data_IF_605810384687
#
_entry.id   IF_605810384687
#
_cell.length_a   1.000
_cell.length_b   1.000
_cell.length_c   1.000
_cell.angle_alpha   90.00
_cell.angle_beta   90.00
_cell.angle_gamma   90.00
#
_symmetry.space_group_name_H-M   'P 1'
#
loop_
_entity.id
_entity.type
_entity.pdbx_description
1 polymer ?
#
# COMPACT_ATOMS: atom_id res chain seq x y z
N UNK A 1 0.58 7.96 -4.09
CA UNK A 1 0.18 9.36 -4.04
C UNK A 1 1.08 10.43 -3.95
N UNK A 2 0.68 11.58 -4.71
CA UNK A 2 1.81 12.78 -5.01
C UNK A 2 2.02 12.82 -6.43
N UNK A 3 3.11 13.84 -6.61
CA UNK A 3 3.05 14.23 -8.02
C UNK A 3 4.34 13.03 -8.65
N UNK A 4 3.93 13.00 -10.07
CA UNK A 4 4.47 12.12 -10.80
C UNK A 4 5.60 12.44 -10.92
N UNK A 5 6.92 11.34 -10.66
CA UNK A 5 8.04 11.37 -11.49
C UNK A 5 8.77 12.21 -10.75
N UNK A 6 8.74 13.27 -9.43
CA UNK A 6 8.88 14.25 -8.92
C UNK A 6 10.47 13.53 -8.06
N UNK A 7 10.23 12.64 -7.32
CA UNK A 7 11.39 11.61 -6.43
C UNK A 7 12.54 11.65 -7.78
N UNK A 8 12.24 11.29 -8.85
CA UNK A 8 13.43 10.97 -10.05
C UNK A 8 13.98 12.39 -10.51
N UNK A 9 13.27 13.31 -10.61
CA UNK A 9 13.79 14.71 -10.85
C UNK A 9 15.09 15.36 -9.48
N UNK A 10 14.22 15.27 -7.94
CA UNK A 10 14.98 15.95 -6.76
C UNK A 10 16.21 14.69 -7.05
N UNK A 11 16.28 13.77 -6.84
CA UNK A 11 17.18 12.57 -6.55
C UNK A 11 18.62 13.06 -6.22
N UNK A 12 19.17 14.53 -7.69
CA UNK A 12 20.54 15.04 -6.94
C UNK A 12 20.56 15.78 -6.21
N UNK A 13 19.80 15.91 -5.90
CA UNK A 13 19.80 17.47 -4.25
C UNK A 13 19.51 16.62 -3.16
N UNK A 14 18.87 15.38 -3.83
CA UNK A 14 18.59 14.63 -1.76
C UNK A 14 19.65 14.62 -1.05
N UNK A 15 19.79 15.21 -0.35
CA UNK A 15 20.96 14.41 1.30
C UNK A 15 20.51 13.78 2.41
N UNK A 16 21.16 12.50 2.16
CA UNK A 16 21.25 11.82 3.03
C UNK A 16 21.28 12.10 4.57
N UNK A 17 20.45 11.72 5.95
CA UNK A 17 20.32 12.03 7.17
C UNK A 17 20.35 10.89 8.03
N UNK A 18 21.09 10.33 8.80
CA UNK A 18 20.50 9.75 9.91
C UNK A 18 20.03 9.74 10.83
N UNK A 19 19.23 8.62 11.47
CA UNK A 19 17.89 8.99 12.35
C UNK A 19 18.29 9.71 13.68
N UNK A 20 19.99 8.96 14.30
CA UNK A 20 20.25 9.65 15.01
C UNK A 20 19.93 11.14 15.55
N UNK A 21 20.55 11.84 13.68
CA UNK A 21 20.92 12.72 13.93
C UNK A 21 19.10 14.08 14.31
N UNK A 22 17.99 13.29 14.07
CA UNK A 22 16.53 13.74 14.25
C UNK A 22 16.18 13.23 15.86
N UNK A 23 17.09 12.84 16.98
CA UNK A 23 16.83 12.91 18.60
C UNK A 23 16.85 14.17 18.88
N UNK A 24 15.31 13.94 19.78
CA UNK A 24 15.13 15.27 20.27
C UNK A 24 14.15 16.40 18.86
N UNK A 25 14.09 15.98 18.13
CA UNK A 25 13.46 16.70 16.92
C UNK A 25 11.83 16.28 16.83
N UNK A 26 11.13 17.20 16.52
CA UNK A 26 9.02 17.07 16.38
C UNK A 26 9.39 17.19 14.92
N UNK A 27 8.51 15.76 14.46
CA UNK A 27 8.01 15.60 13.34
C UNK A 27 7.11 15.14 13.20
N UNK A 28 6.37 16.21 12.42
CA UNK A 28 4.94 15.69 11.47
C UNK A 28 5.16 14.12 10.82
N UNK A 29 3.92 13.91 11.17
CA UNK A 29 3.87 12.50 9.98
C UNK A 29 2.25 12.01 9.47
N UNK A 30 2.44 12.22 8.15
CA UNK A 30 0.99 12.25 8.00
C UNK A 30 0.49 10.73 7.49
N UNK A 31 -0.57 10.67 8.55
CA UNK A 31 -0.83 9.72 8.91
C UNK A 31 -1.88 8.71 7.72
N UNK A 32 -2.18 9.38 6.93
CA UNK A 32 -3.31 9.54 5.84
C UNK A 32 -2.37 7.98 4.62
N UNK A 33 -0.85 8.43 4.57
CA UNK A 33 -0.02 7.10 3.40
C UNK A 33 0.20 6.80 4.24
N UNK A 34 0.58 6.09 5.70
CA UNK A 34 0.65 5.17 6.69
C UNK A 34 -0.35 4.10 6.38
N UNK A 35 -1.80 4.80 6.84
CA UNK A 35 -2.53 3.71 6.93
C UNK A 35 -2.97 3.05 5.56
N UNK A 36 -2.81 3.91 4.05
CA UNK A 36 -2.95 3.40 3.25
C UNK A 36 -1.80 2.72 2.35
N UNK A 37 -0.37 2.66 2.93
CA UNK A 37 0.70 1.79 3.02
C UNK A 37 0.36 0.45 4.00
N UNK A 38 0.12 0.32 4.77
CA UNK A 38 -0.35 -0.82 5.81
C UNK A 38 -1.50 -1.57 5.25
N UNK A 39 -2.38 -1.10 4.85
CA UNK A 39 -3.45 -1.84 3.91
C UNK A 39 -3.01 -2.65 3.15
N UNK A 40 -2.52 -1.63 2.02
CA UNK A 40 -1.80 -2.15 0.79
C UNK A 40 -0.64 -3.23 1.17
N UNK A 41 0.03 -3.55 1.87
CA UNK A 41 1.20 -4.19 1.83
C UNK A 41 1.36 -5.03 2.91
N UNK A 42 0.77 -4.68 4.08
CA UNK A 42 0.50 -6.41 4.95
C UNK A 42 -0.14 -7.43 4.59
N UNK A 43 0.59 -8.42 4.52
CA UNK A 43 -0.24 -9.51 3.55
C UNK A 43 0.07 -10.74 5.03
N UNK A 44 -0.52 -11.55 5.59
CA UNK A 44 0.16 -13.06 6.45
C UNK A 44 0.37 -13.58 5.08
N UNK A 45 1.24 -14.76 5.81
CA UNK A 45 1.74 -16.13 5.08
C UNK A 45 1.22 -16.21 4.14
N UNK A 46 -0.05 -17.16 4.02
CA UNK A 46 -1.10 -17.09 3.02
C UNK A 46 -1.53 -16.19 1.87
N UNK A 47 -0.93 -15.36 1.67
CA UNK A 47 -1.47 -14.20 1.11
C UNK A 47 -2.83 -13.34 1.31
N UNK A 48 -3.59 -13.52 2.63
CA UNK A 48 -4.48 -12.42 3.03
C UNK A 48 -4.03 -11.50 3.68
N UNK A 49 -4.96 -10.40 3.50
CA UNK A 49 -4.86 -9.19 3.97
C UNK A 49 -5.00 -9.34 5.58
N UNK A 50 -3.78 -8.60 6.23
CA UNK A 50 -3.75 -8.84 7.69
C UNK A 50 -4.85 -8.00 8.27
N UNK A 51 -5.36 -9.03 9.59
CA UNK A 51 -6.56 -7.66 10.06
C UNK A 51 -5.65 -6.84 11.15
N UNK A 52 -6.31 -5.68 11.15
CA UNK A 52 -5.48 -4.84 11.38
C UNK A 52 -4.21 -3.95 11.65
N UNK A 53 -3.61 -4.36 10.57
CA UNK A 53 -2.34 -3.97 9.72
C UNK A 53 -2.10 -2.78 9.91
N UNK A 54 -3.03 -2.05 10.03
CA UNK A 54 -2.73 -0.34 10.56
C UNK A 54 -2.72 -0.09 11.76
N UNK A 55 -2.83 -1.34 12.99
CA UNK A 55 -2.22 -0.81 14.00
C UNK A 55 -1.29 -1.74 14.57
N UNK A 56 -0.69 -2.68 13.90
CA UNK A 56 0.22 -3.29 14.40
C UNK A 56 1.07 -2.74 13.38
N UNK A 57 1.39 -1.82 12.30
CA UNK A 57 2.18 -1.01 11.74
C UNK A 57 2.46 0.50 12.46
N UNK A 58 1.42 1.04 12.25
CA UNK A 58 1.64 2.48 13.41
C UNK A 58 2.54 2.02 14.75
N UNK A 59 1.61 0.81 15.23
CA UNK A 59 2.91 0.42 16.70
C UNK A 59 4.19 0.51 16.48
N UNK A 60 4.75 -0.09 15.68
CA UNK A 60 6.41 -1.00 15.05
C UNK A 60 6.65 0.46 14.83
N UNK A 61 6.10 1.44 14.03
CA UNK A 61 6.75 2.72 13.62
C UNK A 61 7.09 3.80 14.71
N UNK A 62 5.83 3.99 15.31
CA UNK A 62 5.73 4.82 16.45
C UNK A 62 7.13 4.18 17.66
N UNK A 63 7.17 3.08 18.08
CA UNK A 63 8.32 2.32 18.82
C UNK A 63 9.49 2.83 18.31
N UNK A 64 9.68 2.77 16.75
CA UNK A 64 11.15 3.15 16.22
C UNK A 64 11.13 4.52 16.53
N UNK A 65 10.64 5.63 16.05
CA UNK A 65 10.66 6.71 15.87
C UNK A 65 10.78 7.69 17.15
N UNK A 66 10.53 6.92 18.35
CA UNK A 66 10.56 6.78 20.16
C UNK A 66 11.77 6.35 20.45
N UNK A 67 12.28 5.05 19.94
CA UNK A 67 14.03 4.79 20.36
C UNK A 67 14.76 5.73 19.72
N UNK A 68 14.49 6.34 18.62
CA UNK A 68 15.45 7.66 18.23
C UNK A 68 14.87 8.76 19.01
N UNK A 69 14.23 8.92 20.01
CA UNK A 69 14.03 9.82 20.45
C UNK A 69 13.06 10.80 19.89
N UNK A 70 12.92 10.58 18.52
CA UNK A 70 11.82 11.46 17.72
C UNK A 70 10.49 11.93 18.39
N UNK A 71 10.03 12.76 18.29
CA UNK A 71 8.93 13.34 18.76
C UNK A 71 8.02 13.39 18.13
N UNK A 72 7.31 12.19 17.47
CA UNK A 72 5.85 12.53 16.24
C UNK A 72 4.69 13.25 16.53
N UNK A 73 4.34 14.28 15.50
CA UNK A 73 2.85 14.58 15.67
C UNK A 73 1.90 14.01 14.33
N UNK A 74 1.19 13.00 14.88
CA UNK A 74 0.40 12.85 13.59
C UNK A 74 -0.56 13.91 12.93
N UNK A 75 -0.46 13.94 11.48
CA UNK A 75 -1.38 14.46 11.22
C UNK A 75 -2.27 13.34 10.39
N UNK A 76 -3.80 13.96 10.02
CA UNK A 76 -4.75 12.94 9.50
C UNK A 76 -5.40 14.06 8.65
N UNK A 77 -5.25 13.52 7.52
CA UNK A 77 -6.32 14.18 6.17
C UNK A 77 -7.92 15.18 6.76
N UNK A 78 -7.96 16.26 6.95
CA UNK A 78 -9.42 16.74 7.02
C UNK A 78 -9.89 16.49 5.37
N UNK A 79 -11.40 16.62 4.89
CA UNK A 79 -12.04 17.09 4.00
C UNK A 79 -11.01 17.28 2.83
N UNK A 80 -11.64 16.33 2.04
CA UNK A 80 -11.07 16.63 0.66
C UNK A 80 -11.30 17.64 0.16
N UNK A 81 -10.46 18.98 -0.49
CA UNK A 81 -10.70 19.87 -1.41
C UNK A 81 -11.76 19.61 -2.58
N UNK A 82 -12.49 20.13 -3.42
CA UNK A 82 -13.23 20.14 -4.63
C UNK A 82 -12.50 19.53 -5.75
N UNK A 83 -10.90 20.24 -5.82
CA UNK A 83 -10.00 19.73 -6.61
C UNK A 83 -9.60 18.52 -6.62
N UNK A 84 -9.20 18.03 -5.71
CA UNK A 84 -9.29 16.40 -5.62
C UNK A 84 -10.35 15.80 -5.61
N UNK A 85 -11.38 16.55 -5.32
CA UNK A 85 -12.60 15.01 -5.80
C UNK A 85 -12.77 14.36 -7.06
N UNK A 86 -12.40 15.12 -8.40
CA UNK A 86 -12.02 14.03 -9.35
C UNK A 86 -11.30 12.97 -9.73
N UNK A 87 -9.76 13.33 -9.08
CA UNK A 87 -9.25 12.49 -8.85
C UNK A 87 -9.21 11.18 -8.04
N UNK A 88 -9.69 11.94 -6.98
CA UNK A 88 -10.02 10.39 -5.76
C UNK A 88 -11.11 9.61 -6.67
N UNK A 89 -12.20 10.01 -7.86
CA UNK A 89 -13.24 9.45 -8.23
C UNK A 89 -12.58 8.36 -9.35
N UNK A 90 -11.59 9.45 -9.96
CA UNK A 90 -11.04 8.10 -11.35
C UNK A 90 -10.08 7.12 -10.11
N UNK A 91 -9.41 7.61 -9.36
CA UNK A 91 -8.61 6.40 -8.51
C UNK A 91 -9.66 5.24 -7.86
N UNK A 92 -10.84 5.88 -7.55
CA UNK A 92 -12.01 4.95 -6.85
C UNK A 92 -12.39 3.98 -8.16
N UNK A 93 -12.60 4.15 -9.67
CA UNK A 93 -13.23 3.73 -10.87
C UNK A 93 -11.69 2.95 -11.44
N UNK A 94 -10.91 3.01 -11.10
CA UNK A 94 -9.74 2.47 -11.83
C UNK A 94 -9.79 1.32 -10.63
N UNK A 95 -9.96 1.28 -9.37
CA UNK A 95 -9.57 -0.26 -8.43
C UNK A 95 -10.80 -1.08 -8.95
N UNK A 96 -12.16 -0.79 -8.42
CA UNK A 96 -13.15 -1.43 -9.26
C UNK A 96 -12.69 -1.83 -10.27
N UNK A 97 -12.45 -1.44 -11.50
CA UNK A 97 -12.11 -2.16 -12.73
C UNK A 97 -11.13 -2.94 -13.09
N UNK A 98 -10.03 -2.68 -12.09
CA UNK A 98 -8.75 -3.64 -11.91
C UNK A 98 -9.51 -5.42 -10.92
N UNK A 99 -10.47 -4.97 -9.95
CA UNK A 99 -10.80 -5.95 -8.93
C UNK A 99 -11.50 -7.07 -10.12
N UNK A 100 -12.72 -6.56 -10.85
CA UNK A 100 -13.06 -7.43 -12.01
C UNK A 100 -12.47 -7.55 -12.83
N UNK A 101 -11.38 -6.80 -13.84
CA UNK A 101 -10.59 -7.47 -14.50
C UNK A 101 -9.71 -8.82 -13.81
N UNK A 102 -9.26 -9.38 -12.61
CA UNK A 102 -8.56 -9.99 -11.97
C UNK A 102 -9.77 -10.81 -11.87
N UNK A 103 -10.83 -11.20 -11.63
CA UNK A 103 -11.75 -12.04 -10.99
C UNK A 103 -12.02 -12.88 -13.03
N UNK A 104 -12.03 -12.03 -13.77
CA UNK A 104 -12.21 -12.46 -15.26
C UNK A 104 -10.91 -13.15 -15.63
N UNK A 105 -9.55 -13.09 -14.84
CA UNK A 105 -8.37 -13.59 -15.56
C UNK A 105 -8.60 -15.18 -14.37
N UNK A 106 -8.37 -14.99 -13.43
CA UNK A 106 -8.73 -15.94 -12.12
C UNK A 106 -9.89 -17.46 -13.42
N UNK A 107 -11.12 -16.80 -13.79
CA UNK A 107 -11.69 -17.87 -14.36
C UNK A 107 -11.27 -18.38 -15.23
N UNK A 108 -10.64 -17.85 -16.28
CA UNK A 108 -10.07 -18.55 -17.47
C UNK A 108 -8.93 -19.14 -17.34
N UNK A 109 -7.98 -18.80 -16.35
CA UNK A 109 -7.26 -19.87 -15.34
C UNK A 109 -7.49 -21.07 -15.09
N UNK A 110 -8.68 -21.02 -14.27
CA UNK A 110 -9.12 -22.36 -13.63
C UNK A 110 -9.70 -22.73 -15.05
N UNK A 111 -10.19 -22.23 -15.31
CA UNK A 111 -11.40 -23.22 -17.10
C UNK A 111 -9.97 -23.80 -17.30
N UNK A 112 -8.94 -23.08 -17.86
CA UNK A 112 -7.30 -23.83 -18.65
C UNK A 112 -7.06 -25.07 -17.87
N UNK A 113 -7.14 -24.99 -16.27
CA UNK A 113 -6.88 -26.17 -15.58
C UNK A 113 -7.68 -27.31 -15.93
N UNK A 114 -8.90 -26.89 -15.85
CA UNK A 114 -10.17 -28.37 -15.46
C UNK A 114 -10.01 -28.41 -16.62
N UNK A 115 -9.47 -28.03 -18.08
CA UNK A 115 -9.43 -28.81 -19.64
C UNK A 115 -8.27 -29.65 -19.34
N UNK A 116 -7.20 -28.99 -18.98
CA UNK A 116 -5.84 -29.86 -19.11
C UNK A 116 -6.51 -30.92 -17.58
N UNK A 117 -6.85 -31.00 -16.94
CA UNK A 117 -7.36 -31.99 -16.07
C UNK A 117 -7.74 -33.39 -16.59
N UNK A 118 -9.54 -32.65 -17.16
CA UNK A 118 -10.02 -33.45 -17.89
C UNK A 118 -9.06 -34.05 -19.37
N UNK A 119 -8.53 -33.73 -19.86
CA UNK A 119 -7.60 -34.15 -21.15
C UNK A 119 -6.56 -35.33 -20.26
N UNK A 120 -6.15 -35.47 -18.93
CA UNK A 120 -5.05 -36.04 -18.46
C UNK A 120 -5.98 -37.42 -18.40
N UNK A 121 -6.94 -37.10 -17.81
CA UNK A 121 -7.87 -38.23 -17.50
C UNK A 121 -8.74 -39.01 -18.53
N UNK A 122 -8.69 -38.45 -19.70
CA UNK A 122 -9.32 -39.19 -20.94
C UNK A 122 -7.94 -40.20 -21.36
N UNK A 123 -6.74 -39.49 -20.98
CA UNK A 123 -5.55 -40.14 -21.95
C UNK A 123 -5.25 -40.91 -21.18
N UNK A 124 -5.25 -41.39 -19.75
CA UNK A 124 -4.34 -41.90 -18.80
C UNK A 124 -5.64 -43.58 -17.88
N UNK A 125 -6.64 -43.64 -18.86
CA UNK A 125 -7.57 -45.13 -19.07
C UNK A 125 -7.14 -45.74 -20.00
#
# INVERSE_FOLDING_TARGET
MGVKSLWNLLAPVGRPVMLENMEGKTVAIDSSIWIYQFQATMRAKDGRVLVNAHVLGFLRRICKLLFHGMKPVFVFDGGAPALKKATLNERRRKKSGAAASHAKIAERLLAAQMRREAIKHAKGG
#
